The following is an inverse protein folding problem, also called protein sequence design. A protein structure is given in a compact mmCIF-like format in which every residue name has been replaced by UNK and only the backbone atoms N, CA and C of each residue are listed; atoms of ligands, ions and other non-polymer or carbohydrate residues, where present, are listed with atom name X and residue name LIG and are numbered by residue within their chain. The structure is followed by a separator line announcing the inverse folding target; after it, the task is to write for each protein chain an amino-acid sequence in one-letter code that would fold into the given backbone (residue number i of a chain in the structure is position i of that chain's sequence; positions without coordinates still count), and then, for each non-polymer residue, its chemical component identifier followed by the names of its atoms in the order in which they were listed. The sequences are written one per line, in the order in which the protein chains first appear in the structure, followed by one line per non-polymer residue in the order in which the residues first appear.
data_IF_033000655064
#
_entry.id   IF_033000655064
#
_cell.length_a   1.000
_cell.length_b   1.000
_cell.length_c   1.000
_cell.angle_alpha   90.00
_cell.angle_beta   90.00
_cell.angle_gamma   90.00
#
_symmetry.space_group_name_H-M   'P 1'
#
loop_
_entity.id
_entity.type
_entity.pdbx_description
1 polymer ?
#
# COMPACT_ATOMS: atom_id res chain seq x y z
N UNK A 1 14.82 -7.64 0.37
CA UNK A 1 13.87 -8.12 -0.78
C UNK A 1 14.28 -7.97 -2.36
N UNK A 2 14.05 -8.77 -3.02
CA UNK A 2 14.20 -8.78 -4.90
C UNK A 2 12.99 -8.00 -5.35
N UNK A 3 12.72 -7.12 -6.05
CA UNK A 3 12.27 -6.31 -7.09
C UNK A 3 10.87 -7.27 -7.36
N UNK A 4 9.48 -7.18 -7.92
CA UNK A 4 8.67 -8.06 -8.81
C UNK A 4 9.35 -7.73 -9.74
N UNK A 5 9.25 -8.71 -10.60
CA UNK A 5 9.66 -8.63 -12.20
C UNK A 5 8.68 -9.24 -12.55
N UNK A 6 8.08 -8.45 -13.53
CA UNK A 6 7.00 -8.67 -14.49
C UNK A 6 7.82 -8.83 -15.82
N UNK A 7 8.09 -9.80 -17.02
CA UNK A 7 8.10 -9.64 -18.23
C UNK A 7 6.95 -10.04 -19.22
N UNK A 8 6.46 -8.87 -19.70
CA UNK A 8 5.47 -9.36 -20.39
C UNK A 8 6.15 -9.33 -22.22
N UNK A 9 5.56 -10.45 -22.89
CA UNK A 9 5.75 -10.55 -24.20
C UNK A 9 4.60 -10.35 -24.95
N UNK A 10 4.75 -9.21 -25.62
CA UNK A 10 4.00 -8.86 -26.39
C UNK A 10 3.54 -10.03 -27.96
N UNK A 11 2.68 -10.40 -28.34
CA UNK A 11 2.45 -11.47 -28.86
C UNK A 11 2.90 -10.44 -30.72
N UNK A 12 2.65 -8.92 -30.77
CA UNK A 12 2.64 -8.37 -31.71
C UNK A 12 3.48 -6.99 -31.62
N UNK A 13 4.35 -6.52 -32.15
CA UNK A 13 4.55 -5.14 -32.44
C UNK A 13 3.20 -4.27 -32.30
N UNK A 14 2.82 -3.78 -30.65
CA UNK A 14 1.58 -2.54 -30.60
C UNK A 14 1.93 -1.42 -31.77
N UNK A 15 0.73 -1.13 -32.30
CA UNK A 15 0.76 0.45 -33.09
C UNK A 15 0.67 1.72 -31.61
N UNK A 16 0.61 2.75 -32.44
CA UNK A 16 0.42 4.20 -31.41
C UNK A 16 -0.88 3.95 -30.42
N UNK A 17 -1.02 3.88 -29.19
CA UNK A 17 -2.51 4.01 -28.95
C UNK A 17 -2.29 3.64 -26.99
N UNK A 18 -3.51 3.57 -26.43
CA UNK A 18 -3.30 3.27 -25.25
C UNK A 18 -3.51 1.75 -25.11
N UNK A 19 -3.07 1.41 -23.84
CA UNK A 19 -2.89 0.03 -23.53
C UNK A 19 -3.65 -0.32 -22.15
N UNK A 20 -4.08 -0.91 -21.82
CA UNK A 20 -4.19 -1.38 -20.33
C UNK A 20 -3.87 -2.94 -20.11
N UNK A 21 -2.64 -2.63 -19.36
CA UNK A 21 -2.36 -3.44 -18.44
C UNK A 21 -2.55 -4.75 -17.18
N UNK A 22 -3.06 -5.72 -16.89
CA UNK A 22 -3.47 -6.25 -15.30
C UNK A 22 -2.80 -7.67 -15.34
N UNK A 23 -1.92 -6.92 -14.08
CA UNK A 23 -0.88 -7.52 -13.70
C UNK A 23 -1.37 -8.10 -12.37
N UNK A 24 -2.21 -9.40 -11.94
CA UNK A 24 -2.10 -10.06 -11.14
C UNK A 24 -0.40 -10.45 -9.93
N UNK A 25 -0.63 -10.26 -8.84
CA UNK A 25 0.87 -10.83 -8.37
C UNK A 25 0.49 -11.18 -6.71
N UNK A 26 1.67 -11.53 -6.27
CA UNK A 26 1.62 -11.74 -4.54
C UNK A 26 3.80 -10.72 -4.08
N UNK A 27 3.54 -10.46 -3.35
CA UNK A 27 4.21 -9.47 -2.47
C UNK A 27 4.40 -10.41 -0.89
N UNK A 28 5.90 -10.73 -0.39
CA UNK A 28 6.44 -11.05 0.59
C UNK A 28 6.33 -10.13 1.57
N UNK A 29 5.70 -9.71 2.90
CA UNK A 29 6.12 -8.87 3.98
C UNK A 29 7.68 -9.21 4.42
N UNK A 30 8.44 -8.08 4.16
CA UNK A 30 9.62 -7.60 4.86
C UNK A 30 9.44 -7.21 6.13
N UNK A 31 10.68 -6.64 6.90
CA UNK A 31 11.34 -5.97 8.08
C UNK A 31 12.25 -5.04 7.73
N UNK A 32 12.70 -4.72 6.47
CA UNK A 32 14.39 -4.03 5.85
C UNK A 32 13.75 -2.74 5.76
N UNK A 33 12.56 -2.09 6.52
CA UNK A 33 12.23 -0.56 6.48
C UNK A 33 12.65 0.14 4.52
N UNK A 34 12.03 -0.96 3.94
CA UNK A 34 11.81 -0.60 2.41
C UNK A 34 11.12 -1.25 1.63
N UNK A 35 10.61 -0.63 0.37
CA UNK A 35 9.19 -1.20 -0.33
C UNK A 35 8.39 -0.64 0.90
N UNK A 36 7.16 -1.99 0.65
CA UNK A 36 5.95 -2.09 1.55
C UNK A 36 6.54 -3.19 3.14
N UNK A 37 6.74 -3.05 4.07
CA UNK A 37 7.21 -3.39 5.25
C UNK A 37 6.54 -3.18 6.44
N UNK A 38 6.63 -4.19 7.17
CA UNK A 38 5.97 -4.26 8.74
C UNK A 38 6.97 -3.75 9.74
N UNK A 39 6.44 -2.69 10.17
CA UNK A 39 7.13 -2.10 11.14
C UNK A 39 6.81 -2.97 12.78
N UNK A 40 7.93 -3.02 14.01
CA UNK A 40 7.31 -3.47 15.41
C UNK A 40 7.57 -2.45 16.03
N UNK A 41 6.30 -2.53 16.91
CA UNK A 41 5.99 -1.63 18.23
C UNK A 41 5.85 -2.09 19.46
N UNK A 42 6.63 -1.60 20.56
CA UNK A 42 5.77 -2.01 22.27
C UNK A 42 4.22 -1.23 21.83
N UNK A 43 3.09 -1.81 22.28
CA UNK A 43 1.80 -0.96 22.51
C UNK A 43 1.99 -0.48 23.32
N UNK A 44 1.52 1.29 23.91
CA UNK A 44 1.41 1.98 24.98
C UNK A 44 -0.41 1.75 25.31
N UNK A 45 -1.22 0.81 25.06
CA UNK A 45 -2.68 0.58 25.60
C UNK A 45 -2.73 -0.70 24.51
N UNK A 46 -3.96 -1.55 24.93
CA UNK A 46 -4.16 -3.03 24.37
C UNK A 46 -4.39 -2.60 22.91
N UNK A 47 -3.90 -3.14 22.08
CA UNK A 47 -3.93 -3.67 20.75
C UNK A 47 -5.43 -3.99 19.86
N UNK A 48 -6.14 -3.47 19.09
CA UNK A 48 -7.57 -3.79 18.40
C UNK A 48 -6.95 -5.57 18.20
N UNK A 49 -8.27 -6.17 18.19
CA UNK A 49 -8.03 -7.70 18.20
C UNK A 49 -6.81 -8.34 16.87
N UNK A 50 -7.46 -7.60 15.87
CA UNK A 50 -6.89 -8.01 14.26
C UNK A 50 -5.17 -7.42 14.20
N UNK A 51 -4.77 -6.62 15.23
CA UNK A 51 -3.36 -6.53 15.11
C UNK A 51 -2.57 -8.10 15.29
N UNK A 52 -1.30 -8.09 14.10
CA UNK A 52 -0.36 -9.05 14.87
C UNK A 52 0.50 -9.00 15.51
N UNK A 53 1.15 -9.62 16.34
CA UNK A 53 2.05 -9.62 17.40
C UNK A 53 2.55 -11.10 18.08
N UNK A 54 3.65 -10.67 18.64
CA UNK A 54 4.81 -12.00 19.03
C UNK A 54 5.33 -11.21 19.89
N UNK A 55 5.31 -12.21 21.24
CA UNK A 55 5.37 -11.65 22.44
C UNK A 55 4.90 -10.03 22.90
N UNK A 56 5.79 -9.28 22.82
CA UNK A 56 5.45 -8.22 23.72
C UNK A 56 5.17 -7.16 22.23
N UNK A 57 5.72 -7.54 20.78
CA UNK A 57 5.66 -6.78 20.08
C UNK A 57 3.92 -6.70 18.91
N UNK A 58 3.57 -5.84 18.49
CA UNK A 58 2.89 -5.55 17.61
C UNK A 58 3.39 -5.01 16.00
N UNK A 59 2.67 -5.43 15.14
CA UNK A 59 3.19 -5.10 13.69
C UNK A 59 2.16 -3.72 13.30
N UNK A 60 2.48 -3.27 12.67
CA UNK A 60 1.81 -2.60 11.82
C UNK A 60 2.84 -2.00 10.50
N UNK A 61 2.08 -1.67 9.12
CA UNK A 61 2.52 -2.04 7.97
C UNK A 61 2.61 -0.70 7.19
N UNK A 62 3.78 -0.07 7.09
CA UNK A 62 3.82 0.97 6.25
C UNK A 62 4.93 0.53 4.47
N UNK A 63 4.73 2.04 4.06
CA UNK A 63 5.67 2.12 2.90
C UNK A 63 7.32 3.05 3.29
N UNK A 64 8.18 2.40 2.35
CA UNK A 64 9.26 3.60 1.92
C UNK A 64 9.60 3.20 0.38
N UNK A 65 9.06 4.11 -0.20
CA UNK A 65 9.85 4.02 -1.67
C UNK A 65 11.06 4.69 -2.35
N UNK A 66 10.99 5.85 -1.52
CA UNK A 66 12.04 6.97 -1.98
C UNK A 66 13.32 5.89 -1.52
N UNK A 67 14.36 5.72 -2.71
CA UNK A 67 14.40 6.19 -4.08
C UNK A 67 13.81 5.42 -5.02
N UNK A 68 13.84 4.11 -5.28
CA UNK A 68 13.05 3.62 -6.27
C UNK A 68 12.55 1.83 -5.47
N UNK A 69 12.06 1.96 -4.19
CA UNK A 69 11.74 0.69 -3.72
C UNK A 69 9.91 0.60 -4.04
N UNK A 70 9.07 1.30 -4.64
CA UNK A 70 8.33 1.08 -4.96
C UNK A 70 7.89 -0.60 -5.68
N UNK A 71 8.97 -0.60 -6.63
CA UNK A 71 8.74 -2.15 -7.26
C UNK A 71 9.16 -3.30 -6.19
N UNK A 72 9.29 -2.57 -5.15
CA UNK A 72 9.07 -3.98 -4.04
C UNK A 72 8.41 -4.00 -3.58
N UNK A 73 6.75 -3.24 -3.89
CA UNK A 73 5.45 -3.71 -3.47
C UNK A 73 4.94 -3.92 -4.41
N UNK A 74 4.84 -3.25 -5.35
CA UNK A 74 4.00 -3.93 -6.94
C UNK A 74 4.72 -3.50 -8.18
N UNK A 75 4.52 -4.52 -9.08
CA UNK A 75 4.74 -4.17 -10.37
C UNK A 75 4.93 -2.35 -11.21
N UNK A 76 5.28 -1.67 -11.43
CA UNK A 76 5.61 -0.09 -12.07
C UNK A 76 6.67 -0.16 -12.45
N UNK A 77 6.44 1.19 -13.71
CA UNK A 77 7.53 1.72 -13.70
C UNK A 77 8.26 2.42 -13.09
N UNK A 78 8.72 1.89 -11.93
CA UNK A 78 9.89 2.67 -11.02
C UNK A 78 10.88 3.71 -11.12
N UNK A 79 10.57 4.77 -12.42
CA UNK A 79 11.93 5.98 -12.58
C UNK A 79 11.03 7.36 -11.91
N UNK A 80 11.72 8.62 -11.59
CA UNK A 80 11.06 9.20 -11.37
C UNK A 80 10.38 10.77 -11.76
N UNK A 81 10.95 10.52 -13.30
CA UNK A 81 10.22 10.64 -14.49
C UNK A 81 9.15 10.58 -14.87
N UNK A 82 9.05 8.70 -14.74
CA UNK A 82 7.75 8.80 -15.22
C UNK A 82 6.04 8.64 -14.17
N UNK A 83 5.77 9.83 -14.14
CA UNK A 83 4.64 9.75 -13.46
C UNK A 83 3.41 9.52 -13.66
N UNK A 84 2.14 9.63 -12.81
CA UNK A 84 0.92 9.16 -13.10
C UNK A 84 -0.04 9.45 -11.89
N UNK A 85 -1.23 9.40 -11.98
CA UNK A 85 -2.22 9.50 -11.19
C UNK A 85 -2.43 7.95 -10.35
N UNK A 86 -2.75 7.68 -8.73
CA UNK A 86 -2.80 6.40 -8.39
C UNK A 86 -4.36 6.69 -7.86
N UNK A 87 -4.92 5.25 -8.30
CA UNK A 87 -6.23 4.71 -7.61
C UNK A 87 -5.59 3.95 -6.46
N UNK A 88 -6.68 3.67 -5.39
CA UNK A 88 -6.25 2.53 -4.25
C UNK A 88 -7.38 2.00 -3.89
N UNK A 89 -6.93 0.90 -3.26
CA UNK A 89 -8.04 -0.15 -2.91
C UNK A 89 -7.56 -0.68 -1.92
N UNK A 90 -7.57 -0.86 -0.68
CA UNK A 90 -6.54 -1.91 0.44
C UNK A 90 -8.26 -2.54 1.03
N UNK A 91 -7.83 -3.87 1.32
CA UNK A 91 -8.72 -5.00 2.02
C UNK A 91 -8.06 -4.84 3.66
N UNK A 92 -9.08 -4.11 4.66
CA UNK A 92 -8.24 -4.34 5.84
C UNK A 92 -9.41 -5.03 6.69
N UNK A 93 -8.27 -5.92 7.74
CA UNK A 93 -10.10 -5.57 9.35
C UNK A 93 -10.89 -4.57 9.60
N UNK A 94 -11.73 -4.52 10.32
CA UNK A 94 -12.96 -3.36 10.41
C UNK A 94 -12.20 -2.59 11.79
N UNK A 95 -11.74 -3.47 12.64
CA UNK A 95 -10.67 -2.41 13.42
C UNK A 95 -9.48 -1.74 13.21
N UNK A 96 -9.10 -2.29 12.21
CA UNK A 96 -7.71 -1.83 11.83
C UNK A 96 -7.83 -0.47 10.70
N UNK A 97 -6.75 0.86 10.77
CA UNK A 97 -6.51 1.79 10.16
C UNK A 97 -6.03 1.93 8.92
N UNK A 98 -6.20 2.01 7.48
CA UNK A 98 -5.38 2.26 6.73
C UNK A 98 -6.12 3.69 6.01
N UNK A 99 -4.27 4.34 5.51
CA UNK A 99 -3.75 5.42 5.16
C UNK A 99 -3.22 5.21 3.95
N UNK A 100 -3.47 6.30 3.05
CA UNK A 100 -2.51 6.70 1.84
C UNK A 100 -2.79 8.35 1.84
N UNK A 101 -1.84 8.87 0.26
CA UNK A 101 -1.49 9.79 0.20
C UNK A 101 -3.02 10.97 -0.17
N UNK A 102 -4.59 10.34 -0.47
CA UNK A 102 -5.54 11.10 0.23
C UNK A 102 -6.38 10.42 0.86
N UNK A 103 -7.55 11.33 0.80
CA UNK A 103 -8.59 10.83 1.79
C UNK A 103 -9.68 9.65 1.19
N UNK A 104 -10.23 9.17 2.43
CA UNK A 104 -10.93 7.85 2.20
C UNK A 104 -12.22 8.32 0.80
N UNK A 105 -12.83 8.03 0.21
CA UNK A 105 -13.09 7.87 -0.77
C UNK A 105 -15.20 7.40 -0.50
N UNK A 106 -14.79 6.03 -0.17
CA UNK A 106 -15.78 4.84 0.57
C UNK A 106 -14.63 3.91 0.73
N UNK A 107 -15.83 3.28 2.24
CA UNK A 107 -15.51 1.70 2.54
C UNK A 107 -16.61 0.55 2.25
N UNK A 108 -16.49 -0.13 2.07
CA UNK A 108 -17.71 -1.30 1.77
C UNK A 108 -16.91 -2.70 2.33
N UNK A 109 -18.29 -3.75 3.41
CA UNK A 109 -17.61 -4.96 3.71
C UNK A 109 -16.99 -5.47 2.25
N UNK A 110 -16.38 -6.64 2.47
CA UNK A 110 -15.84 -7.72 1.60
C UNK A 110 -15.83 -9.06 2.20
N UNK A 111 -15.57 -9.20 3.59
CA UNK A 111 -15.60 -10.79 4.39
C UNK A 111 -15.93 -10.27 5.65
N UNK A 112 -16.11 -11.64 6.27
CA UNK A 112 -16.68 -11.04 8.00
C UNK A 112 -15.55 -10.46 8.78
N UNK A 113 -15.81 -9.57 9.25
CA UNK A 113 -14.36 -8.73 10.25
C UNK A 113 -13.67 -7.57 9.29
N UNK A 114 -14.05 -8.14 7.88
CA UNK A 114 -12.64 -7.05 6.56
C UNK A 114 -13.94 -6.14 6.02
N UNK A 115 -13.15 -5.40 5.74
CA UNK A 115 -13.79 -3.44 4.96
C UNK A 115 -12.69 -3.49 3.47
N UNK A 116 -13.12 -3.18 2.19
CA UNK A 116 -12.28 -2.79 1.32
C UNK A 116 -12.98 -0.98 1.41
N UNK A 117 -11.15 -0.17 2.19
CA UNK A 117 -11.01 1.01 2.06
C UNK A 117 -11.00 1.64 0.50
N UNK A 118 -11.60 2.09 0.11
CA UNK A 118 -11.59 3.26 -1.36
C UNK A 118 -10.79 4.74 -1.09
N UNK A 119 -9.58 4.59 -1.35
CA UNK A 119 -9.33 6.32 -1.37
C UNK A 119 -9.45 7.42 -2.97
N UNK A 120 -9.13 8.63 -2.60
CA UNK A 120 -10.06 9.76 -3.68
C UNK A 120 -7.99 8.95 -4.82
N UNK A 121 -8.73 9.89 -6.09
CA UNK A 121 -7.30 9.48 -7.25
C UNK A 121 -5.89 10.07 -6.87
N UNK A 122 -5.36 10.37 -6.39
CA UNK A 122 -4.12 11.04 -6.33
C UNK A 122 -4.01 11.91 -7.00
N UNK A 123 -2.98 13.46 -7.46
CA UNK A 123 -2.83 14.01 -8.06
C UNK A 123 -1.82 13.49 -8.87
N UNK A 124 -0.78 13.66 -10.12
CA UNK A 124 0.07 13.46 -11.08
C UNK A 124 1.31 13.47 -9.71
N UNK A 125 1.89 12.08 -9.95
CA UNK A 125 2.92 12.13 -9.12
C UNK A 125 4.08 10.88 -9.06
N UNK A 126 5.29 10.89 -8.84
CA UNK A 126 6.37 9.67 -8.71
C UNK A 126 5.75 8.55 -8.07
N UNK A 127 6.18 7.51 -7.98
CA UNK A 127 5.71 6.22 -7.61
C UNK A 127 6.81 6.04 -6.20
N UNK A 128 7.28 7.25 -6.23
CA UNK A 128 8.32 7.53 -5.25
C UNK A 128 7.85 7.86 -3.87
N UNK A 129 6.84 8.50 -4.25
CA UNK A 129 5.69 9.62 -2.97
C UNK A 129 4.55 9.39 -2.76
N UNK A 130 4.36 7.80 -3.15
CA UNK A 130 2.95 6.72 -3.29
C UNK A 130 3.18 6.37 -1.55
N UNK A 131 2.43 6.99 -1.13
CA UNK A 131 2.65 5.67 0.59
C UNK A 131 1.10 5.41 0.69
N UNK A 132 1.22 4.07 1.86
CA UNK A 132 0.32 3.93 2.55
C UNK A 132 0.59 3.57 3.80
N UNK A 133 -0.19 2.99 4.54
CA UNK A 133 0.26 2.42 6.11
C UNK A 133 -1.36 1.65 6.43
N UNK A 134 -0.91 0.74 7.17
CA UNK A 134 -2.41 0.23 7.79
C UNK A 134 -1.84 -0.29 9.00
N UNK A 135 -2.81 -0.14 10.17
CA UNK A 135 -2.67 -0.57 11.68
C UNK A 135 -3.48 0.26 12.53
N UNK A 136 -3.20 -0.55 13.95
CA UNK A 136 -3.93 0.57 14.97
C UNK A 136 -3.51 2.09 15.35
N UNK A 137 -4.15 3.20 14.50
CA UNK A 137 -3.61 4.52 14.83
C UNK A 137 -4.73 5.33 15.26
N UNK A 138 -4.66 6.16 16.17
CA UNK A 138 -5.38 6.24 16.74
C UNK A 138 -5.25 8.14 16.53
N UNK A 139 -6.45 8.94 16.16
CA UNK A 139 -6.85 10.19 15.74
C UNK A 139 -6.81 11.18 16.30
N UNK A 140 -6.33 12.12 17.30
CA UNK A 140 -6.53 12.95 17.66
C UNK A 140 -7.22 13.52 16.98
N UNK A 141 -8.80 14.02 17.06
CA UNK A 141 -9.09 15.32 16.17
C UNK A 141 -8.51 16.66 16.76
N UNK A 142 -7.23 17.27 15.66
CA UNK A 142 -6.73 18.85 16.06
C UNK A 142 -8.35 19.29 16.45
N UNK A 143 -8.40 19.89 17.21
CA UNK A 143 -8.91 21.50 17.28
C UNK A 143 -8.73 22.47 16.50
N UNK A 144 -8.96 22.17 15.42
CA UNK A 144 -8.79 23.70 14.51
C UNK A 144 -9.82 24.71 14.45
#
# INVERSE_FOLDING_TARGET
MKPIRHHVSLPSSLGTGLITEHIEFEGAMNNEMAGFYRSKYKPAVTPVKSVPYDDEWCYMLSTQFARRDARRAFPCFDEPNLKASFEFEIEVPVDQSALTNTSVKNTRPTKDEWNMVIFETTPIMGTYLLAWAIGDFNFDALDV
#
